data_IF_845113758292
#
_entry.id   IF_845113758292
#
_cell.length_a   1.000
_cell.length_b   1.000
_cell.length_c   1.000
_cell.angle_alpha   90.00
_cell.angle_beta   90.00
_cell.angle_gamma   90.00
#
_symmetry.space_group_name_H-M   'P 1'
#
loop_
_entity.id
_entity.type
_entity.pdbx_description
1 polymer ?
#
# COMPACT_ATOMS: atom_id res chain seq x y z
N UNK A 1 43.72 -19.85 -39.90
CA UNK A 1 43.60 -18.34 -40.46
C UNK A 1 41.81 -18.41 -41.24
N UNK A 2 41.47 -18.23 -40.35
CA UNK A 2 40.79 -17.18 -39.03
C UNK A 2 39.39 -16.15 -39.95
N UNK A 3 38.24 -16.24 -39.25
CA UNK A 3 37.40 -15.99 -40.11
C UNK A 3 36.96 -14.51 -39.42
N UNK A 4 36.13 -13.73 -40.32
CA UNK A 4 35.86 -12.16 -39.91
C UNK A 4 34.41 -12.48 -39.35
N UNK A 5 34.46 -11.65 -38.44
CA UNK A 5 33.42 -11.28 -37.11
C UNK A 5 32.38 -10.51 -37.77
N UNK A 6 31.12 -10.02 -37.09
CA UNK A 6 30.04 -9.19 -37.74
C UNK A 6 30.31 -7.94 -37.24
N UNK A 7 29.28 -6.90 -37.75
CA UNK A 7 29.30 -5.44 -37.88
C UNK A 7 28.59 -5.22 -36.74
N UNK A 8 28.87 -4.65 -35.78
CA UNK A 8 28.41 -4.08 -34.93
C UNK A 8 27.93 -2.29 -34.63
N UNK A 9 27.02 -1.65 -34.97
CA UNK A 9 26.26 -0.24 -35.29
C UNK A 9 26.42 -0.01 -33.61
N UNK A 10 27.40 0.97 -33.61
CA UNK A 10 27.28 2.14 -32.38
C UNK A 10 26.49 3.19 -32.62
N UNK A 11 25.21 3.76 -32.00
CA UNK A 11 24.91 5.20 -32.48
C UNK A 11 25.71 6.19 -31.58
N UNK A 12 25.88 6.71 -31.45
CA UNK A 12 26.95 7.86 -30.22
C UNK A 12 25.49 8.68 -29.71
N UNK A 13 26.09 9.42 -28.53
CA UNK A 13 25.59 10.50 -27.21
C UNK A 13 26.65 11.39 -28.07
N UNK A 14 25.78 12.68 -27.91
CA UNK A 14 26.32 13.98 -28.03
C UNK A 14 26.31 14.00 -26.13
N UNK A 15 27.82 14.35 -26.49
CA UNK A 15 28.38 14.99 -25.10
C UNK A 15 28.18 16.77 -25.21
N UNK A 16 27.64 17.32 -24.44
CA UNK A 16 27.71 18.48 -24.23
C UNK A 16 28.19 19.10 -22.71
N UNK A 17 29.38 19.63 -23.18
CA UNK A 17 29.98 20.23 -21.81
C UNK A 17 29.97 21.87 -21.85
N UNK A 18 29.77 22.35 -20.60
CA UNK A 18 30.02 23.38 -20.20
C UNK A 18 29.94 23.89 -18.71
N UNK A 19 30.75 24.47 -18.60
CA UNK A 19 30.99 25.27 -17.16
C UNK A 19 30.82 26.62 -16.55
N UNK A 20 30.06 26.81 -15.75
CA UNK A 20 30.55 27.95 -14.67
C UNK A 20 30.28 29.48 -14.79
N UNK A 21 29.13 29.58 -14.06
CA UNK A 21 28.59 30.41 -13.28
C UNK A 21 28.27 31.85 -13.28
N UNK A 22 26.74 31.78 -13.15
CA UNK A 22 26.13 33.46 -12.99
C UNK A 22 25.55 33.29 -11.42
N UNK A 23 26.17 33.91 -10.26
CA UNK A 23 25.76 33.89 -8.93
C UNK A 23 24.12 34.39 -9.09
N UNK A 24 23.28 34.47 -8.17
CA UNK A 24 22.57 35.44 -7.95
C UNK A 24 20.80 34.53 -7.45
N UNK A 25 20.69 34.41 -6.27
CA UNK A 25 19.25 34.43 -5.97
C UNK A 25 19.21 33.00 -5.87
N UNK A 26 19.18 32.68 -3.94
CA UNK A 26 18.27 31.85 -3.53
C UNK A 26 16.88 30.77 -4.00
N UNK A 27 16.72 29.71 -3.94
CA UNK A 27 15.67 29.28 -3.73
C UNK A 27 16.04 27.67 -3.54
N UNK A 28 16.18 26.64 -2.15
CA UNK A 28 16.23 25.26 -2.31
C UNK A 28 15.31 25.04 -2.25
N UNK A 29 15.05 23.96 -3.41
CA UNK A 29 14.01 22.79 -4.05
C UNK A 29 14.26 21.66 -3.08
N UNK A 30 14.09 21.84 -1.74
CA UNK A 30 13.64 20.77 -1.30
C UNK A 30 12.89 19.31 -1.91
N UNK A 31 13.52 18.66 -3.13
CA UNK A 31 12.69 17.72 -3.52
C UNK A 31 12.43 16.86 -2.00
N UNK A 32 11.29 16.59 -0.92
CA UNK A 32 10.99 15.80 -0.12
C UNK A 32 10.70 14.60 -1.24
N UNK A 33 11.60 13.36 -0.41
CA UNK A 33 11.60 12.87 -0.99
C UNK A 33 10.04 11.47 -0.43
N UNK A 34 8.94 12.08 -1.25
CA UNK A 34 7.68 11.35 -1.18
C UNK A 34 7.63 10.27 -0.99
N UNK A 35 7.95 9.43 0.08
CA UNK A 35 8.21 7.88 0.19
C UNK A 35 6.81 7.58 -0.21
N UNK A 36 7.13 6.92 -1.22
CA UNK A 36 5.97 5.79 -1.81
C UNK A 36 6.00 4.97 -0.36
N UNK A 37 4.40 4.87 -0.05
CA UNK A 37 4.09 3.88 1.58
C UNK A 37 3.91 2.75 0.68
N UNK A 38 5.04 2.15 0.17
CA UNK A 38 4.86 0.46 0.01
C UNK A 38 4.72 -0.45 1.28
N UNK A 39 4.27 -1.56 0.71
CA UNK A 39 4.72 -3.11 1.66
C UNK A 39 5.69 -3.27 1.89
N UNK A 40 6.25 -3.90 3.00
CA UNK A 40 7.55 -5.11 2.37
C UNK A 40 7.34 -5.79 1.62
N UNK A 41 8.44 -6.07 0.84
CA UNK A 41 8.52 -7.34 0.14
C UNK A 41 7.96 -8.97 0.54
N UNK A 42 8.03 -9.05 1.82
CA UNK A 42 7.86 -9.81 2.12
C UNK A 42 6.30 -10.20 2.92
N UNK A 43 5.78 -8.97 2.66
CA UNK A 43 4.37 -8.76 2.90
C UNK A 43 3.35 -9.56 1.56
N UNK A 44 3.85 -8.56 0.76
CA UNK A 44 3.37 -8.83 -0.66
C UNK A 44 3.83 -10.20 -0.91
N UNK A 45 4.71 -10.61 -0.96
CA UNK A 45 4.83 -12.10 -1.60
C UNK A 45 3.65 -12.70 -0.57
N UNK A 46 3.90 -12.82 1.22
CA UNK A 46 3.08 -13.69 1.97
C UNK A 46 1.64 -13.14 1.72
N UNK A 47 1.10 -11.89 0.96
CA UNK A 47 -0.35 -11.95 0.48
C UNK A 47 -0.91 -12.72 -0.99
N UNK A 48 0.31 -12.66 -1.32
CA UNK A 48 0.29 -13.18 -3.09
C UNK A 48 0.52 -14.67 -2.69
N UNK A 49 1.03 -15.42 -1.55
CA UNK A 49 0.24 -16.92 -1.68
C UNK A 49 -0.94 -17.25 -0.74
N UNK A 50 -1.69 -16.33 -0.03
CA UNK A 50 -2.66 -16.39 0.39
C UNK A 50 -3.78 -16.11 -0.64
N UNK A 51 -3.50 -15.17 -1.50
CA UNK A 51 -4.43 -15.27 -2.75
C UNK A 51 -4.63 -16.22 -3.62
N UNK A 52 -3.65 -16.48 -3.94
CA UNK A 52 -3.09 -17.67 -4.77
C UNK A 52 -4.21 -19.15 -3.98
N UNK A 53 -3.82 -19.50 -2.43
CA UNK A 53 -4.67 -20.40 -2.01
C UNK A 53 -6.13 -20.31 -1.77
N UNK A 54 -6.49 -18.73 -1.73
CA UNK A 54 -7.96 -18.74 -1.73
C UNK A 54 -8.82 -18.65 -2.67
N UNK A 55 -8.51 -17.94 -3.55
CA UNK A 55 -8.57 -17.39 -5.39
C UNK A 55 -9.17 -16.07 -4.97
N UNK A 56 -8.81 -15.37 -4.42
CA UNK A 56 -9.08 -13.84 -3.58
C UNK A 56 -8.31 -13.07 -4.24
N UNK A 57 -8.70 -11.65 -4.75
CA UNK A 57 -8.05 -10.40 -5.19
C UNK A 57 -7.53 -9.84 -3.96
N UNK A 58 -5.74 -9.22 -4.23
CA UNK A 58 -5.32 -8.39 -2.80
C UNK A 58 -5.48 -6.65 -3.46
N UNK A 59 -6.29 -5.87 -2.42
CA UNK A 59 -6.47 -4.87 -2.48
C UNK A 59 -5.60 -4.12 -1.37
N UNK A 60 -5.30 -2.69 -1.90
CA UNK A 60 -4.38 -1.87 -1.52
C UNK A 60 -4.58 -0.64 -1.19
N UNK A 61 -5.88 -0.12 -1.73
CA UNK A 61 -6.63 1.31 -1.67
C UNK A 61 -6.91 1.66 0.58
N UNK A 62 -6.74 0.88 1.03
CA UNK A 62 -6.55 0.52 2.54
C UNK A 62 -4.82 1.03 3.09
N UNK A 63 -3.77 0.21 2.50
CA UNK A 63 -2.52 0.38 2.30
C UNK A 63 -2.56 2.13 2.84
N UNK A 64 -2.15 2.86 2.56
CA UNK A 64 -1.88 4.33 2.26
C UNK A 64 -2.19 5.08 3.30
N UNK A 65 -3.45 5.03 3.75
CA UNK A 65 -4.59 5.51 4.62
C UNK A 65 -4.31 4.63 6.31
N UNK A 66 -3.96 3.37 6.21
CA UNK A 66 -3.69 2.48 7.65
C UNK A 66 -2.22 2.92 7.68
N UNK A 67 -1.31 3.79 7.10
CA UNK A 67 -0.37 4.28 7.38
C UNK A 67 -0.10 5.80 8.04
N UNK A 68 -1.43 6.45 7.26
CA UNK A 68 -1.55 7.96 7.67
C UNK A 68 -2.58 7.90 8.73
N UNK A 69 -3.11 6.59 9.60
CA UNK A 69 -3.96 6.94 10.40
C UNK A 69 -5.45 7.27 9.93
N UNK A 70 -5.53 7.10 8.85
CA UNK A 70 -6.53 7.95 8.40
C UNK A 70 -7.96 6.62 8.40
N UNK A 71 -7.40 5.14 8.46
CA UNK A 71 -8.28 3.60 8.45
C UNK A 71 -7.74 3.77 9.98
N UNK A 72 -8.38 2.66 10.84
CA UNK A 72 -8.42 2.28 11.66
C UNK A 72 -9.01 0.61 11.53
N UNK A 73 -8.70 -0.15 12.44
CA UNK A 73 -9.20 -1.73 12.65
C UNK A 73 -10.26 -1.39 13.41
N UNK A 74 -11.66 -0.95 13.00
CA UNK A 74 -12.59 -0.97 14.00
C UNK A 74 -12.99 -2.80 14.80
N UNK A 75 -13.35 -3.04 16.09
CA UNK A 75 -14.06 -3.55 16.56
C UNK A 75 -15.45 -3.97 17.60
N UNK A 76 -16.43 -4.51 16.84
CA UNK A 76 -17.93 -4.15 16.54
C UNK A 76 -17.67 -4.25 18.68
N UNK A 77 -18.32 -3.54 19.29
CA UNK A 77 -18.60 -3.53 20.60
C UNK A 77 -19.74 -4.68 21.09
N UNK A 78 -20.63 -4.97 20.05
CA UNK A 78 -21.58 -5.70 20.24
C UNK A 78 -21.14 -6.95 20.09
N UNK A 79 -20.88 -7.67 18.74
CA UNK A 79 -20.59 -8.21 18.18
C UNK A 79 -19.67 -9.39 18.15
N UNK A 80 -18.44 -8.66 19.03
CA UNK A 80 -16.95 -8.72 18.81
C UNK A 80 -15.95 -8.93 17.18
N UNK A 81 -17.25 -8.50 16.32
CA UNK A 81 -16.37 -8.51 14.96
C UNK A 81 -15.64 -7.61 14.50
N UNK A 82 -14.66 -7.80 13.84
CA UNK A 82 -13.20 -7.07 13.34
C UNK A 82 -13.76 -6.37 11.76
N UNK A 83 -13.61 -5.29 11.62
CA UNK A 83 -13.33 -4.50 10.11
C UNK A 83 -12.60 -3.12 9.92
N UNK A 84 -11.99 -2.92 8.99
CA UNK A 84 -11.54 -2.33 8.52
C UNK A 84 -12.66 -0.89 8.04
N UNK A 85 -12.20 0.59 8.95
CA UNK A 85 -12.98 1.46 8.54
C UNK A 85 -12.23 2.39 8.38
N UNK A 86 -12.36 3.46 7.48
CA UNK A 86 -11.59 4.81 7.04
C UNK A 86 -12.65 5.67 6.93
N UNK A 87 -13.74 5.47 7.31
CA UNK A 87 -14.94 6.76 7.28
C UNK A 87 -16.38 5.80 7.64
N UNK A 88 -17.25 6.79 8.13
CA UNK A 88 -18.61 6.29 8.04
C UNK A 88 -19.13 5.47 6.97
N UNK A 89 -18.76 5.55 6.13
CA UNK A 89 -19.31 5.34 4.58
C UNK A 89 -18.64 4.29 4.14
N UNK A 90 -17.25 4.21 4.11
CA UNK A 90 -16.14 3.21 3.56
C UNK A 90 -15.18 2.01 4.67
N UNK A 91 -16.14 1.56 5.08
CA UNK A 91 -15.87 -0.09 5.58
C UNK A 91 -15.63 -1.38 5.28
N UNK A 92 -14.86 -2.15 5.06
CA UNK A 92 -14.87 -3.84 4.71
C UNK A 92 -15.97 -4.01 5.54
N UNK A 93 -15.81 -5.55 4.58
CA UNK A 93 -16.70 -6.84 5.14
C UNK A 93 -15.94 -7.47 6.52
N UNK A 94 -16.94 -8.10 7.49
CA UNK A 94 -15.96 -8.70 8.40
C UNK A 94 -14.91 -9.23 8.17
N UNK A 95 -14.14 -9.01 9.37
CA UNK A 95 -12.19 -9.64 9.14
C UNK A 95 -12.54 -11.11 9.44
N UNK A 96 -12.33 -12.07 8.79
CA UNK A 96 -12.22 -13.03 9.01
C UNK A 96 -10.89 -13.95 9.85
N UNK A 97 -9.77 -13.40 9.25
CA UNK A 97 -8.56 -13.49 9.70
C UNK A 97 -7.02 -12.23 9.63
N UNK A 98 -6.17 -12.06 10.77
CA UNK A 98 -5.32 -11.61 10.16
C UNK A 98 -4.29 -11.83 10.24
N UNK A 99 -3.06 -11.77 9.56
CA UNK A 99 -1.98 -12.09 9.56
C UNK A 99 -0.97 -10.77 9.76
N UNK A 100 0.08 -11.16 10.64
CA UNK A 100 0.98 -10.23 10.87
C UNK A 100 2.22 -10.59 9.98
N UNK A 101 2.86 -9.24 9.23
CA UNK A 101 3.83 -10.19 8.13
C UNK A 101 4.55 -9.22 8.25
N UNK A 102 6.14 -9.30 9.19
CA UNK A 102 6.62 -7.98 9.67
C UNK A 102 6.71 -7.21 10.26
N UNK A 103 6.79 -6.03 9.47
CA UNK A 103 5.95 -4.24 9.70
C UNK A 103 4.56 -4.03 9.18
N UNK A 104 3.75 -4.68 8.39
CA UNK A 104 3.13 -5.40 7.95
C UNK A 104 1.78 -6.17 8.52
N UNK A 105 0.57 -6.13 8.22
CA UNK A 105 -0.91 -6.03 8.19
C UNK A 105 -1.44 -6.97 7.30
N UNK A 106 -1.59 -8.41 7.10
CA UNK A 106 -2.22 -8.72 6.16
C UNK A 106 -3.80 -9.62 6.76
N UNK A 107 -5.56 -8.37 5.98
CA UNK A 107 -6.22 -8.58 6.46
C UNK A 107 -7.18 -9.30 5.45
N UNK A 108 -7.56 -10.41 6.37
CA UNK A 108 -8.51 -11.28 4.89
C UNK A 108 -9.90 -11.55 5.30
N UNK A 109 -10.31 -10.96 4.43
CA UNK A 109 -12.35 -10.66 4.56
C UNK A 109 -12.41 -11.72 4.21
N UNK A 110 -14.13 -12.17 3.82
CA UNK A 110 -14.58 -13.11 3.15
C UNK A 110 -14.42 -13.18 1.73
N UNK A 111 -13.75 -12.26 0.72
CA UNK A 111 -13.62 -12.14 -0.75
C UNK A 111 -12.43 -11.68 -1.06
N UNK A 112 -11.33 -10.60 -0.27
CA UNK A 112 -10.59 -9.88 -0.78
C UNK A 112 -9.69 -9.83 0.38
N UNK A 113 -8.29 -9.73 0.40
CA UNK A 113 -7.29 -9.62 0.96
C UNK A 113 -6.75 -8.01 1.34
N UNK A 114 -6.71 -7.48 2.00
CA UNK A 114 -6.66 -6.12 2.52
C UNK A 114 -4.93 -6.40 2.99
N UNK A 115 -3.99 -5.06 2.62
CA UNK A 115 -2.91 -5.11 3.45
C UNK A 115 -3.05 -3.53 4.26
N UNK A 116 -2.54 -3.46 5.35
CA UNK A 116 -2.39 -2.29 6.22
C UNK A 116 -0.87 -2.28 7.07
N UNK A 117 -0.96 -1.11 7.10
CA UNK A 117 0.62 -0.62 8.15
C UNK A 117 0.62 -1.47 9.29
N UNK A 118 1.78 -1.08 9.85
CA UNK A 118 1.76 -1.84 11.26
C UNK A 118 1.34 -0.18 12.25
N UNK A 119 1.24 0.61 11.64
CA UNK A 119 1.13 1.73 12.24
C UNK A 119 -0.98 2.15 12.81
N UNK A 120 -1.59 0.67 12.38
CA UNK A 120 -3.05 0.61 11.77
C UNK A 120 -3.62 0.89 13.05
N UNK A 121 -4.28 1.82 13.33
CA UNK A 121 -4.83 2.24 15.37
C UNK A 121 -6.11 0.88 15.13
N UNK A 122 -6.21 0.76 16.62
CA UNK A 122 -7.30 -0.65 16.63
C UNK A 122 -8.44 0.53 17.30
N UNK A 123 -9.62 0.50 17.20
CA UNK A 123 -10.28 1.52 17.71
C UNK A 123 -12.13 0.44 18.01
N UNK A 124 -12.32 0.75 19.14
CA UNK A 124 -13.75 -0.39 19.28
C UNK A 124 -15.28 0.86 19.13
N UNK A 125 -15.78 0.43 17.82
CA UNK A 125 -16.89 0.67 17.65
C UNK A 125 -18.29 0.38 17.31
N UNK A 126 -19.47 1.19 17.69
CA UNK A 126 -20.58 0.54 17.31
C UNK A 126 -21.36 0.34 16.09
N UNK A 127 -21.07 -1.26 15.37
CA UNK A 127 -21.84 -0.74 14.43
C UNK A 127 -22.78 -0.61 14.04
N UNK A 128 -23.71 -0.46 14.93
CA UNK A 128 -25.32 0.06 14.76
C UNK A 128 -24.79 1.79 13.64
N UNK A 129 -23.90 2.24 13.90
CA UNK A 129 -23.49 3.73 13.78
C UNK A 129 -22.93 3.63 12.48
N UNK A 130 -22.38 2.65 11.81
CA UNK A 130 -21.94 2.67 10.43
C UNK A 130 -22.65 1.83 9.53
N UNK A 131 -24.10 0.88 10.00
CA UNK A 131 -24.49 0.01 9.11
C UNK A 131 -26.19 1.27 9.61
N UNK A 132 -25.86 2.45 8.93
CA UNK A 132 -27.05 2.85 8.51
C UNK A 132 -28.22 2.70 8.43
N UNK A 133 -29.05 2.54 9.18
CA UNK A 133 -30.66 2.10 8.99
C UNK A 133 -30.87 1.56 7.90
N UNK A 134 -31.03 -0.43 7.85
CA UNK A 134 -31.27 -0.73 6.73
C UNK A 134 -32.92 -1.56 7.74
N UNK A 135 -33.67 -0.84 7.95
CA UNK A 135 -35.27 -1.44 8.43
C UNK A 135 -35.94 -0.60 7.71
N UNK A 136 -36.86 -1.41 6.72
CA UNK A 136 -38.30 -0.79 6.44
C UNK A 136 -38.99 -1.79 7.07
#
# INVERSE_FOLDING_TARGET
>A
MSAPAPTNTVIATPVSSNSANVSGGSQAMQAQAQTDKVPSVGTLVSAAKLAIQKDMPIQLDYFVDSAEGKAFLGEDATTGEKMLVKNSEEYTSHIQKIYKAGEDFIIMTENSIYLASSKIQKRKIQASNLRGDAEL
#
